data_IF_869253923049
#
_entry.id   IF_869253923049
#
_cell.length_a   1.000
_cell.length_b   1.000
_cell.length_c   1.000
_cell.angle_alpha   90.00
_cell.angle_beta   90.00
_cell.angle_gamma   90.00
#
_symmetry.space_group_name_H-M   'P 1'
#
loop_
_entity.id
_entity.type
_entity.pdbx_description
1 polymer ?
#
# COMPACT_ATOMS: atom_id res chain seq x y z
N UNK A 1 17.62 -27.60 -10.08
CA UNK A 1 18.36 -27.07 -8.34
C UNK A 1 17.34 -25.76 -8.15
N UNK A 2 17.27 -25.62 -6.45
CA UNK A 2 16.44 -24.26 -6.42
C UNK A 2 16.48 -23.57 -7.17
N UNK A 3 17.34 -22.78 -7.79
CA UNK A 3 17.69 -21.82 -9.08
C UNK A 3 16.64 -21.79 -10.17
N UNK A 4 16.68 -23.17 -10.57
CA UNK A 4 16.21 -23.68 -11.75
C UNK A 4 14.98 -24.06 -11.50
N UNK A 5 14.38 -23.91 -10.63
CA UNK A 5 13.06 -23.59 -10.11
C UNK A 5 11.91 -22.64 -10.80
N UNK A 6 12.35 -21.65 -10.56
CA UNK A 6 12.05 -20.75 -11.08
C UNK A 6 12.03 -20.05 -12.28
N UNK A 7 11.21 -19.16 -13.36
CA UNK A 7 11.38 -18.80 -14.49
C UNK A 7 11.53 -17.47 -14.15
N UNK A 8 12.81 -17.25 -14.39
CA UNK A 8 13.77 -16.18 -14.33
C UNK A 8 13.08 -14.87 -15.60
N UNK A 9 13.25 -15.61 -16.75
CA UNK A 9 12.63 -15.15 -17.83
C UNK A 9 12.36 -14.60 -18.10
N UNK A 10 10.92 -15.37 -17.76
CA UNK A 10 9.29 -14.50 -17.47
C UNK A 10 9.10 -13.63 -16.45
N UNK A 11 9.57 -13.36 -15.73
CA UNK A 11 9.77 -11.99 -14.23
C UNK A 11 10.72 -11.22 -14.98
N UNK A 12 11.59 -11.30 -15.84
CA UNK A 12 12.74 -10.28 -16.05
C UNK A 12 11.89 -9.80 -17.47
N UNK A 13 11.36 -10.68 -18.81
CA UNK A 13 9.83 -9.85 -19.76
C UNK A 13 8.83 -9.03 -18.97
N UNK A 14 7.86 -9.69 -17.61
CA UNK A 14 7.26 -9.04 -16.75
C UNK A 14 7.91 -7.60 -16.58
N UNK A 15 9.30 -7.46 -16.14
CA UNK A 15 9.17 -5.98 -15.64
C UNK A 15 9.76 -5.18 -16.58
N UNK A 16 10.59 -5.71 -17.16
CA UNK A 16 11.13 -4.67 -18.73
C UNK A 16 9.27 -4.15 -19.48
N UNK A 17 8.34 -5.31 -19.23
CA UNK A 17 6.88 -4.67 -19.88
C UNK A 17 6.16 -3.40 -19.19
N UNK A 18 6.46 -3.73 -17.65
CA UNK A 18 5.89 -2.77 -16.88
C UNK A 18 6.85 -1.88 -16.86
N UNK A 19 8.11 -1.93 -17.23
CA UNK A 19 8.62 -0.38 -16.91
C UNK A 19 8.77 0.14 -18.20
N UNK A 20 7.84 -0.25 -19.27
CA UNK A 20 7.74 0.44 -20.64
C UNK A 20 6.67 1.00 -20.40
N UNK A 21 5.92 0.71 -19.34
CA UNK A 21 3.99 1.56 -19.23
C UNK A 21 3.15 0.42 -19.00
N UNK A 22 3.40 -0.56 -19.85
CA UNK A 22 2.38 -1.84 -20.21
C UNK A 22 1.93 -2.83 -19.54
N UNK A 23 0.76 -2.72 -19.57
CA UNK A 23 -0.08 -3.98 -18.82
C UNK A 23 0.86 -5.34 -18.95
N UNK A 24 0.87 -6.48 -17.69
CA UNK A 24 1.62 -7.69 -18.29
C UNK A 24 0.43 -8.49 -17.71
N UNK A 25 0.42 -10.20 -18.29
CA UNK A 25 -0.12 -11.01 -17.27
C UNK A 25 0.75 -12.02 -16.62
N UNK A 26 0.23 -11.97 -15.40
CA UNK A 26 1.08 -12.77 -14.93
C UNK A 26 0.63 -14.02 -13.90
N UNK A 27 0.81 -15.31 -14.36
CA UNK A 27 0.58 -16.42 -14.00
C UNK A 27 0.06 -16.90 -12.56
N UNK A 28 -0.86 -17.22 -11.85
CA UNK A 28 -1.46 -17.78 -10.62
C UNK A 28 -0.64 -19.01 -10.43
N UNK A 29 -0.04 -19.01 -9.39
CA UNK A 29 0.63 -20.48 -9.03
C UNK A 29 -0.20 -20.96 -7.85
N UNK A 30 -1.17 -22.17 -8.05
CA UNK A 30 -1.10 -22.97 -6.94
C UNK A 30 -0.74 -24.12 -6.15
N UNK A 31 -0.64 -23.58 -5.17
CA UNK A 31 0.27 -24.58 -4.08
C UNK A 31 -0.11 -26.01 -3.62
N UNK A 32 -1.21 -26.09 -3.47
CA UNK A 32 -1.85 -27.81 -3.47
C UNK A 32 -2.11 -28.39 -4.75
N UNK A 33 -2.08 -28.01 -6.32
CA UNK A 33 -2.24 -28.89 -7.12
C UNK A 33 -0.86 -28.99 -7.63
N UNK A 34 0.19 -27.72 -7.42
CA UNK A 34 1.30 -27.56 -7.68
C UNK A 34 1.75 -27.21 -9.45
N UNK A 35 0.80 -26.74 -9.79
CA UNK A 35 0.15 -26.11 -11.10
C UNK A 35 0.10 -24.69 -11.35
N UNK A 36 0.19 -23.89 -12.56
CA UNK A 36 0.13 -22.84 -13.32
C UNK A 36 -1.37 -22.88 -13.19
N UNK A 37 -2.64 -22.19 -13.03
CA UNK A 37 -3.79 -21.99 -12.73
C UNK A 37 -4.56 -20.35 -13.81
N UNK A 38 -5.28 -20.62 -14.67
CA UNK A 38 -6.21 -20.07 -15.40
C UNK A 38 -7.23 -19.05 -14.00
N UNK A 39 -7.84 -17.66 -14.12
CA UNK A 39 -7.07 -17.19 -15.31
C UNK A 39 -5.42 -16.36 -14.52
N UNK A 40 -4.96 -15.81 -16.06
CA UNK A 40 -3.94 -15.15 -15.07
C UNK A 40 -3.86 -13.85 -14.53
N UNK A 41 -3.51 -13.24 -13.47
CA UNK A 41 -3.64 -12.02 -12.85
C UNK A 41 -3.14 -10.97 -14.36
N UNK A 42 -4.15 -10.16 -14.34
CA UNK A 42 -3.48 -8.67 -14.81
C UNK A 42 -2.45 -7.68 -13.75
N UNK A 43 -1.59 -7.38 -14.35
CA UNK A 43 -0.97 -6.15 -13.55
C UNK A 43 -0.63 -5.13 -14.45
N UNK A 44 -0.95 -4.00 -14.12
CA UNK A 44 -0.94 -2.42 -14.71
C UNK A 44 0.29 -2.27 -14.21
N UNK A 45 0.63 -1.23 -15.40
CA UNK A 45 2.27 -0.38 -15.17
C UNK A 45 1.66 0.82 -13.63
N UNK A 46 2.60 0.61 -12.74
CA UNK A 46 2.83 1.51 -11.77
C UNK A 46 4.14 2.49 -11.44
N UNK A 47 3.81 3.53 -10.73
CA UNK A 47 5.11 4.21 -10.36
C UNK A 47 6.46 3.80 -9.81
N UNK A 48 5.79 2.71 -8.58
CA UNK A 48 6.41 1.54 -7.66
C UNK A 48 5.99 0.10 -7.94
N UNK A 49 6.88 -0.79 -8.59
CA UNK A 49 6.74 -1.99 -8.40
C UNK A 49 7.75 -2.65 -7.06
N UNK A 50 7.21 -3.54 -6.65
CA UNK A 50 7.42 -4.23 -5.35
C UNK A 50 8.01 -5.70 -6.36
N UNK A 51 8.78 -5.92 -5.96
CA UNK A 51 9.69 -7.12 -6.31
C UNK A 51 9.96 -8.32 -5.34
N UNK A 52 9.00 -9.62 -4.80
CA UNK A 52 8.72 -9.93 -3.51
C UNK A 52 9.20 -11.04 -3.98
N UNK A 53 10.52 -12.19 -3.22
CA UNK A 53 10.59 -13.80 -3.46
C UNK A 53 11.78 -14.16 -2.91
N UNK A 54 12.38 -14.91 -2.75
CA UNK A 54 13.05 -15.65 -1.83
C UNK A 54 14.62 -15.63 -2.37
N UNK A 55 14.45 -15.86 -4.06
CA UNK A 55 15.69 -15.49 -4.67
C UNK A 55 15.68 -14.57 -5.53
N UNK A 56 14.58 -13.44 -5.64
CA UNK A 56 14.92 -12.23 -6.55
C UNK A 56 16.37 -11.44 -6.41
N UNK A 57 17.62 -11.32 -5.51
CA UNK A 57 18.60 -10.84 -4.70
C UNK A 57 20.02 -11.87 -5.78
N UNK A 58 19.29 -13.17 -6.15
CA UNK A 58 20.74 -14.02 -6.18
C UNK A 58 20.65 -14.14 -8.28
N UNK A 59 19.60 -13.61 -8.58
CA UNK A 59 19.61 -13.13 -9.98
C UNK A 59 20.47 -11.97 -10.49
N UNK A 60 21.26 -12.15 -11.10
CA UNK A 60 22.20 -10.71 -11.27
C UNK A 60 21.59 -9.63 -12.30
N UNK A 61 20.78 -9.91 -13.74
CA UNK A 61 19.86 -9.44 -14.13
C UNK A 61 18.85 -8.72 -13.45
N UNK A 62 17.84 -9.29 -12.53
CA UNK A 62 16.98 -8.96 -11.53
C UNK A 62 17.38 -7.93 -10.76
N UNK A 63 18.87 -8.27 -10.30
CA UNK A 63 19.14 -7.00 -9.19
C UNK A 63 19.44 -5.51 -10.34
N UNK A 64 19.78 -5.89 -11.67
CA UNK A 64 19.89 -4.60 -12.53
C UNK A 64 19.14 -3.56 -12.41
N UNK A 65 17.81 -4.26 -12.66
CA UNK A 65 16.42 -3.72 -12.96
C UNK A 65 15.95 -3.00 -11.54
N UNK A 66 16.77 -2.72 -10.42
CA UNK A 66 16.20 -2.74 -9.05
C UNK A 66 16.41 -1.34 -8.59
N UNK A 67 16.13 -0.44 -8.08
CA UNK A 67 16.54 0.97 -7.54
C UNK A 67 16.82 0.73 -6.26
N UNK A 68 16.30 -0.57 -5.75
CA UNK A 68 16.45 -0.80 -4.21
C UNK A 68 16.12 -1.86 -3.65
N UNK A 69 17.20 -2.62 -3.11
CA UNK A 69 17.14 -4.44 -2.60
C UNK A 69 17.29 -4.19 -0.99
N UNK A 70 16.09 -4.69 -1.08
CA UNK A 70 15.77 -5.03 0.54
C UNK A 70 16.12 -6.60 0.86
N UNK A 71 16.94 -6.87 2.05
CA UNK A 71 16.64 -8.38 2.84
C UNK A 71 16.09 -8.44 3.90
N UNK A 72 15.05 -9.22 4.04
CA UNK A 72 14.27 -9.52 5.35
C UNK A 72 14.86 -10.29 6.21
N UNK A 73 15.86 -10.08 7.44
CA UNK A 73 16.83 -10.91 7.92
C UNK A 73 15.50 -11.20 9.12
N UNK A 74 16.04 -12.58 9.53
CA UNK A 74 14.39 -13.33 10.64
C UNK A 74 15.31 -14.75 10.75
N UNK A 75 15.39 -14.88 12.48
CA UNK A 75 16.14 -15.93 12.56
C UNK A 75 15.51 -17.59 12.39
N UNK A 76 16.10 -18.75 11.78
CA UNK A 76 15.76 -19.87 11.25
C UNK A 76 14.71 -20.62 12.08
N UNK A 77 14.37 -20.67 12.65
CA UNK A 77 13.15 -21.00 13.90
C UNK A 77 12.28 -20.48 14.13
N UNK A 78 12.02 -19.12 13.74
CA UNK A 78 11.07 -18.02 13.90
C UNK A 78 10.00 -18.41 12.45
N UNK A 79 10.93 -18.48 11.43
CA UNK A 79 10.53 -18.74 10.22
C UNK A 79 10.39 -20.14 9.61
N UNK A 80 10.55 -21.02 10.57
CA UNK A 80 10.21 -22.79 10.51
C UNK A 80 8.40 -22.35 10.94
N UNK A 81 8.58 -21.81 12.44
CA UNK A 81 7.53 -21.56 13.00
C UNK A 81 6.13 -20.77 12.42
N UNK A 82 6.65 -19.86 11.76
CA UNK A 82 5.66 -19.49 11.16
C UNK A 82 5.24 -20.25 9.84
N UNK A 83 6.37 -20.87 9.39
CA UNK A 83 5.82 -21.95 7.82
C UNK A 83 5.53 -22.89 8.12
N UNK A 84 5.14 -23.66 9.31
CA UNK A 84 4.64 -24.71 9.83
C UNK A 84 3.18 -24.46 10.22
N UNK A 85 3.00 -23.45 10.85
CA UNK A 85 1.49 -22.67 10.75
C UNK A 85 0.90 -22.64 9.72
N UNK A 86 1.24 -21.40 8.61
CA UNK A 86 0.60 -21.59 7.38
C UNK A 86 0.40 -22.67 6.50
N UNK A 87 1.82 -23.76 6.66
CA UNK A 87 1.47 -24.96 5.79
C UNK A 87 0.48 -25.81 6.17
N UNK A 88 0.34 -25.92 7.57
CA UNK A 88 -0.53 -26.71 8.06
C UNK A 88 -2.18 -26.22 8.03
N UNK A 89 -1.87 -24.98 8.80
CA UNK A 89 -3.72 -24.40 9.14
C UNK A 89 -4.18 -23.88 7.27
N UNK A 90 -3.55 -23.48 6.50
CA UNK A 90 -3.92 -22.75 5.47
C UNK A 90 -4.03 -24.04 4.48
N UNK A 91 -2.53 -24.63 4.12
CA UNK A 91 -2.73 -25.53 3.10
C UNK A 91 -3.12 -27.52 3.67
N UNK A 92 -3.40 -27.46 4.47
CA UNK A 92 -3.87 -28.54 5.61
C UNK A 92 -2.72 -29.72 5.36
N UNK A 93 -1.59 -29.39 5.11
CA UNK A 93 -0.22 -30.60 5.45
C UNK A 93 0.27 -31.09 6.76
N UNK A 94 0.56 -32.20 6.73
CA UNK A 94 1.14 -33.29 7.86
C UNK A 94 2.10 -32.24 8.07
N UNK A 95 2.15 -32.12 9.44
CA UNK A 95 3.31 -31.53 10.12
C UNK A 95 5.31 -32.12 9.82
N UNK A 96 5.26 -33.51 9.88
CA UNK A 96 6.14 -34.19 9.41
C UNK A 96 6.45 -34.47 8.18
N UNK A 97 5.84 -34.12 6.73
CA UNK A 97 5.64 -33.74 5.56
C UNK A 97 7.16 -32.28 5.43
N UNK A 98 6.13 -31.43 6.71
CA UNK A 98 6.34 -29.99 6.29
C UNK A 98 8.24 -30.23 6.94
N UNK A 99 8.32 -30.86 8.01
CA UNK A 99 9.38 -30.42 8.49
C UNK A 99 10.40 -31.53 7.95
N UNK A 100 10.25 -32.65 7.47
CA UNK A 100 11.08 -33.57 6.51
C UNK A 100 11.80 -33.08 5.26
N UNK A 101 10.94 -32.10 4.54
CA UNK A 101 10.90 -31.18 3.47
C UNK A 101 11.81 -29.96 3.87
N UNK A 102 11.67 -29.52 5.09
CA UNK A 102 12.17 -28.34 5.55
C UNK A 102 13.88 -28.39 5.45
N UNK A 103 13.95 -29.81 6.52
CA UNK A 103 15.50 -30.48 6.57
C UNK A 103 15.88 -30.76 4.91
N UNK A 104 15.24 -31.65 3.92
CA UNK A 104 16.09 -32.36 2.79
C UNK A 104 16.27 -30.90 2.21
N UNK A 105 15.73 -29.92 1.84
CA UNK A 105 15.69 -29.05 0.98
C UNK A 105 15.86 -28.02 1.44
N UNK A 106 14.94 -27.08 2.17
CA UNK A 106 14.70 -25.82 2.41
C UNK A 106 15.79 -25.22 2.98
N UNK A 107 16.18 -25.95 3.99
CA UNK A 107 17.33 -25.12 4.95
C UNK A 107 18.91 -25.26 3.97
N UNK A 108 19.27 -26.13 3.14
CA UNK A 108 20.03 -26.30 2.31
C UNK A 108 20.46 -25.23 1.35
N UNK A 109 19.13 -25.41 0.40
CA UNK A 109 18.67 -24.18 -0.68
C UNK A 109 19.06 -22.99 -0.08
N UNK A 110 18.32 -22.42 1.26
CA UNK A 110 18.76 -21.38 1.79
C UNK A 110 19.82 -21.25 2.27
N UNK A 111 20.65 -21.87 2.82
CA UNK A 111 21.99 -21.61 3.14
C UNK A 111 23.09 -21.17 2.22
N UNK A 112 22.70 -22.24 0.79
CA UNK A 112 23.27 -22.29 -0.66
C UNK A 112 23.06 -20.91 -1.38
N UNK A 113 21.74 -20.61 -1.33
CA UNK A 113 21.41 -19.59 -2.32
C UNK A 113 21.04 -18.61 -2.14
N UNK A 114 19.96 -18.56 -0.63
CA UNK A 114 19.06 -17.59 -0.35
C UNK A 114 20.11 -16.58 0.55
N UNK A 115 20.59 -17.09 1.60
CA UNK A 115 21.00 -16.37 2.57
C UNK A 115 22.61 -15.63 1.48
N UNK A 116 23.70 -16.23 0.74
CA UNK A 116 24.84 -15.73 0.46
C UNK A 116 24.11 -13.76 -0.39
N UNK A 117 23.07 -14.15 -0.76
CA UNK A 117 22.27 -13.01 -2.00
C UNK A 117 22.22 -11.37 -0.37
N UNK A 118 21.90 -12.00 0.16
CA UNK A 118 21.93 -10.86 1.90
C UNK A 118 23.11 -9.43 1.41
N UNK A 119 24.02 -10.20 0.90
CA UNK A 119 25.35 -9.07 0.53
C UNK A 119 25.05 -8.38 -0.53
N UNK A 120 23.97 -8.48 -1.58
CA UNK A 120 23.91 -7.62 -2.35
C UNK A 120 22.71 -6.82 -1.94
N UNK A 121 21.80 -6.71 -0.82
CA UNK A 121 20.95 -5.70 -0.21
C UNK A 121 21.56 -4.86 -0.05
N UNK A 122 20.99 -3.29 -0.25
CA UNK A 122 21.28 -2.00 0.42
C UNK A 122 20.64 -1.76 1.52
N UNK A 123 19.80 -2.65 2.36
CA UNK A 123 18.88 -2.58 3.22
C UNK A 123 18.77 -3.81 3.77
N UNK A 124 19.20 -3.82 5.15
CA UNK A 124 18.64 -5.35 5.62
C UNK A 124 17.79 -4.94 7.04
N UNK A 125 16.99 -5.43 6.45
CA UNK A 125 15.39 -5.24 8.03
C UNK A 125 15.31 -6.63 8.61
N UNK A 126 15.55 -6.59 10.31
CA UNK A 126 15.37 -7.35 11.04
C UNK A 126 13.66 -7.32 11.34
N UNK A 127 13.60 -8.85 12.10
CA UNK A 127 12.00 -8.98 12.44
C UNK A 127 10.99 -8.75 11.46
N UNK A 128 11.19 -8.02 10.19
CA UNK A 128 10.05 -8.36 9.03
C UNK A 128 9.05 -7.30 9.56
N UNK A 129 7.63 -7.83 8.86
CA UNK A 129 6.80 -7.10 9.36
C UNK A 129 6.59 -6.29 10.68
N UNK A 130 7.44 -7.08 12.16
CA UNK A 130 7.21 -6.70 13.16
C UNK A 130 7.94 -4.92 13.36
N UNK A 131 8.51 -4.24 12.51
CA UNK A 131 9.63 -3.66 12.45
C UNK A 131 8.86 -2.18 11.91
N UNK A 132 7.83 -1.69 12.51
CA UNK A 132 7.13 -0.92 11.89
C UNK A 132 7.84 0.52 11.46
N UNK A 133 9.20 0.78 12.16
CA UNK A 133 10.24 2.10 11.32
C UNK A 133 10.79 1.61 10.22
N UNK A 134 11.06 0.31 10.13
CA UNK A 134 11.86 0.34 8.81
C UNK A 134 11.38 0.54 8.12
N UNK A 135 9.64 -0.13 8.22
CA UNK A 135 8.74 -0.07 7.18
C UNK A 135 8.01 1.68 7.04
N UNK A 136 7.58 2.23 7.71
CA UNK A 136 7.75 3.64 8.12
C UNK A 136 8.80 4.76 6.66
N UNK A 137 10.28 4.14 7.37
CA UNK A 137 11.32 4.33 6.53
C UNK A 137 11.86 4.13 5.35
N UNK A 138 10.84 2.98 4.71
CA UNK A 138 10.65 2.57 3.04
C UNK A 138 9.84 3.36 2.50
N UNK A 139 8.56 3.67 3.50
CA UNK A 139 7.09 4.62 2.95
C UNK A 139 7.96 5.60 2.34
N UNK A 140 8.75 6.43 3.42
CA UNK A 140 9.11 7.83 3.58
C UNK A 140 10.40 8.01 2.11
N UNK A 141 10.64 6.95 2.15
CA UNK A 141 11.87 7.05 0.75
C UNK A 141 11.15 7.31 -0.52
N UNK A 142 10.11 5.95 -0.29
CA UNK A 142 9.42 5.91 -1.69
C UNK A 142 8.16 7.15 -2.34
N UNK A 143 7.45 8.02 -0.84
CA UNK A 143 6.95 9.27 -1.09
C UNK A 143 7.89 10.66 -1.53
N UNK A 144 9.36 10.01 -1.42
CA UNK A 144 10.02 11.41 -1.40
C UNK A 144 10.65 11.18 -3.00
N UNK A 145 10.94 9.59 -3.49
CA UNK A 145 11.17 9.39 -4.72
C UNK A 145 10.15 10.05 -5.82
N UNK A 146 8.57 10.13 -5.34
CA UNK A 146 7.09 10.04 -6.04
C UNK A 146 7.07 11.79 -5.97
N UNK A 147 7.58 12.55 -5.39
CA UNK A 147 7.95 14.13 -5.35
C UNK A 147 6.72 14.14 -4.21
N UNK A 148 5.89 13.33 -3.73
CA UNK A 148 4.82 13.81 -2.73
C UNK A 148 4.95 14.39 -1.70
N UNK A 149 6.50 15.00 -1.41
CA UNK A 149 6.48 15.45 -0.11
C UNK A 149 6.68 17.26 -0.51
N UNK A 150 6.81 17.08 -1.89
CA UNK A 150 6.72 19.00 -2.68
C UNK A 150 6.12 19.53 -3.28
N UNK A 151 4.30 18.52 -4.02
CA UNK A 151 4.00 19.22 -4.77
C UNK A 151 3.46 21.19 -4.12
N UNK A 152 3.07 21.38 -2.54
CA UNK A 152 3.16 22.44 -2.37
C UNK A 152 3.75 23.24 -2.39
N UNK A 153 5.31 23.24 -2.68
CA UNK A 153 6.49 24.13 -2.69
C UNK A 153 6.65 24.16 -4.53
N UNK A 154 6.79 22.86 -5.80
CA UNK A 154 6.34 23.50 -6.57
C UNK A 154 5.09 24.19 -7.19
N UNK A 155 3.76 23.72 -6.81
CA UNK A 155 2.74 24.38 -6.82
C UNK A 155 2.33 25.07 -5.66
N UNK A 156 2.16 26.65 -5.88
CA UNK A 156 1.90 27.25 -4.50
C UNK A 156 0.43 27.88 -4.50
N UNK A 157 -0.37 27.12 -5.68
CA UNK A 157 -1.57 27.22 -5.57
C UNK A 157 -2.19 25.32 -5.38
N UNK A 158 -1.66 24.64 -5.09
CA UNK A 158 -1.98 23.57 -4.77
C UNK A 158 -2.08 23.13 -3.49
N UNK A 159 -3.03 22.57 -2.92
CA UNK A 159 -3.41 22.70 -1.45
C UNK A 159 -3.78 21.03 -0.98
N UNK A 160 -2.88 20.52 -0.13
CA UNK A 160 -2.87 19.08 0.25
C UNK A 160 -4.23 19.01 1.34
N UNK A 161 -4.97 17.84 1.23
CA UNK A 161 -5.79 17.97 2.02
C UNK A 161 -5.63 17.07 3.11
N UNK A 162 -5.20 17.15 4.41
CA UNK A 162 -4.38 16.17 5.35
C UNK A 162 -5.56 14.94 5.68
N UNK A 163 -4.92 13.95 5.49
CA UNK A 163 -5.57 12.47 5.33
C UNK A 163 -5.83 11.79 6.67
N UNK A 164 -6.98 11.55 6.90
CA UNK A 164 -7.24 11.08 8.25
C UNK A 164 -7.55 9.60 8.17
N UNK A 165 -7.30 8.92 9.19
CA UNK A 165 -7.94 7.38 9.45
C UNK A 165 -9.24 7.28 8.54
N UNK A 166 -9.87 7.90 8.68
CA UNK A 166 -11.04 8.27 7.82
C UNK A 166 -10.80 8.46 6.28
N UNK A 167 -10.48 8.80 5.45
CA UNK A 167 -9.89 9.30 4.60
C UNK A 167 -8.99 8.21 4.14
N UNK A 168 -8.18 7.44 4.54
CA UNK A 168 -6.91 6.46 4.34
C UNK A 168 -8.10 4.80 3.98
N UNK A 169 -9.16 4.77 5.41
CA UNK A 169 -9.84 3.61 5.09
C UNK A 169 -10.55 3.99 3.55
N UNK A 170 -11.45 5.05 3.70
CA UNK A 170 -11.87 5.02 2.06
C UNK A 170 -10.97 4.62 1.17
N UNK A 171 -10.15 5.25 0.78
CA UNK A 171 -8.77 5.13 -0.23
C UNK A 171 -8.99 3.67 -0.03
N UNK A 172 -8.65 3.21 0.88
CA UNK A 172 -8.57 1.13 0.88
C UNK A 172 -9.73 0.71 0.11
N UNK A 173 -10.87 1.19 0.41
CA UNK A 173 -12.14 0.72 -0.09
C UNK A 173 -12.33 1.15 -1.83
N UNK A 174 -11.84 2.12 -1.93
CA UNK A 174 -12.23 2.71 -3.36
C UNK A 174 -11.16 1.44 -4.48
N UNK A 175 -9.74 0.97 -3.75
CA UNK A 175 -9.11 0.38 -4.14
C UNK A 175 -9.05 -0.97 -4.13
N UNK A 176 -9.69 -1.63 -3.46
CA UNK A 176 -10.00 -2.77 -3.44
C UNK A 176 -10.58 -3.68 -3.95
N UNK A 177 -10.24 -4.82 -4.99
CA UNK A 177 -11.16 -5.50 -5.81
C UNK A 177 -12.24 -6.02 -5.81
N UNK A 178 -12.12 -6.07 -4.27
CA UNK A 178 -13.56 -7.05 -3.89
C UNK A 178 -14.88 -6.45 -3.66
N UNK A 179 -14.76 -4.68 -3.63
CA UNK A 179 -15.66 -3.55 -3.24
C UNK A 179 -16.59 -3.98 -4.83
N UNK A 180 -17.92 -3.49 -3.87
CA UNK A 180 -19.33 -3.79 -4.86
C UNK A 180 -19.33 -2.39 -5.57
N UNK A 181 -19.90 -1.85 -6.80
CA UNK A 181 -19.84 -1.05 -7.50
C UNK A 181 -20.63 -0.17 -6.74
N UNK A 182 -21.78 -0.22 -5.82
CA UNK A 182 -22.04 0.48 -5.06
C UNK A 182 -21.49 1.28 -3.63
N UNK A 183 -20.56 0.46 -2.93
CA UNK A 183 -19.74 0.60 -2.07
C UNK A 183 -18.48 1.76 -3.17
N UNK A 184 -18.37 1.57 -4.10
CA UNK A 184 -17.23 2.22 -4.69
C UNK A 184 -17.85 3.56 -4.79
N UNK A 185 -19.14 3.86 -5.39
CA UNK A 185 -19.58 4.95 -5.92
C UNK A 185 -19.56 5.73 -4.46
N UNK A 186 -20.25 5.46 -3.60
CA UNK A 186 -20.84 6.10 -2.57
C UNK A 186 -19.21 6.38 -1.68
N UNK A 187 -18.08 5.60 -1.67
CA UNK A 187 -17.09 6.21 -0.43
C UNK A 187 -15.82 6.78 -2.05
N UNK A 188 -16.94 6.70 -3.08
CA UNK A 188 -15.93 7.96 -4.46
C UNK A 188 -16.58 9.07 -3.93
N UNK A 189 -18.00 9.47 -4.11
CA UNK A 189 -18.86 10.64 -3.55
C UNK A 189 -17.98 11.30 -2.61
N UNK A 190 -17.94 10.20 -1.44
CA UNK A 190 -17.78 11.43 -0.08
C UNK A 190 -16.42 11.73 -0.31
N UNK A 191 -15.28 11.05 -1.10
CA UNK A 191 -14.05 11.75 -1.31
C UNK A 191 -14.05 12.65 -2.03
N UNK A 192 -14.83 12.82 -3.01
CA UNK A 192 -15.15 13.99 -4.30
C UNK A 192 -15.72 15.07 -3.10
N UNK A 193 -16.79 14.88 -2.60
CA UNK A 193 -17.40 15.68 -1.24
C UNK A 193 -15.98 16.58 -0.56
N UNK A 194 -15.75 15.68 0.10
CA UNK A 194 -14.12 16.50 0.89
C UNK A 194 -13.53 17.53 0.12
N UNK A 195 -12.89 16.71 -1.31
CA UNK A 195 -12.19 17.18 -2.28
C UNK A 195 -12.80 19.05 -2.56
N UNK A 196 -14.01 18.74 -3.17
CA UNK A 196 -14.82 20.05 -2.78
C UNK A 196 -14.88 20.86 -1.82
N UNK A 197 -15.77 19.98 -0.76
CA UNK A 197 -15.88 21.62 0.11
C UNK A 197 -14.25 21.72 0.80
N UNK A 198 -13.36 21.42 0.66
CA UNK A 198 -12.16 21.89 0.95
C UNK A 198 -11.93 23.36 -0.11
N UNK A 199 -12.22 22.70 -1.48
CA UNK A 199 -11.57 24.06 -2.41
C UNK A 199 -12.76 24.93 -2.50
N UNK A 200 -14.00 24.92 -2.25
CA UNK A 200 -14.83 26.04 -1.89
C UNK A 200 -14.24 27.16 -0.69
N UNK A 201 -13.50 26.23 0.54
CA UNK A 201 -13.20 27.20 1.51
C UNK A 201 -11.83 28.14 1.24
N UNK A 202 -11.54 28.32 -0.49
CA UNK A 202 -10.45 28.88 -1.09
C UNK A 202 -10.80 29.90 -1.74
N UNK A 203 -12.52 29.86 -2.19
CA UNK A 203 -13.05 31.10 -2.68
C UNK A 203 -13.21 32.69 -2.26
N UNK A 204 -13.15 33.34 -3.08
CA UNK A 204 -13.17 34.32 -1.96
C UNK A 204 -14.44 35.08 -1.72
N UNK A 205 -14.10 35.48 -0.65
CA UNK A 205 -15.82 35.66 0.15
C UNK A 205 -15.57 37.17 1.11
N UNK A 206 -16.75 37.56 1.20
CA UNK A 206 -16.72 39.16 1.84
C UNK A 206 -17.52 38.97 2.91
N UNK A 207 -16.51 39.94 4.17
CA UNK A 207 -17.56 39.88 5.71
C UNK A 207 -18.46 40.75 5.57
N UNK A 208 -19.90 40.38 6.09
CA UNK A 208 -20.67 41.29 6.10
C UNK A 208 -21.47 40.66 7.15
N UNK A 209 -21.87 42.22 7.93
CA UNK A 209 -22.70 42.58 9.13
C UNK A 209 -23.75 42.27 8.24
N UNK A 210 -24.86 41.52 9.01
CA UNK A 210 -26.31 41.46 8.67
C UNK A 210 -26.57 41.56 10.21
N UNK A 211 -27.99 42.78 9.74
CA UNK A 211 -29.34 42.94 11.43
C UNK A 211 -30.04 41.65 11.35
N UNK A 212 -30.43 41.01 11.93
CA UNK A 212 -31.73 40.11 12.37
C UNK A 212 -32.66 40.60 12.64
N UNK A 213 -33.53 40.29 12.27
CA UNK A 213 -35.12 41.22 12.52
C UNK A 213 -35.30 41.32 14.02
N UNK A 214 -34.39 40.48 14.93
CA UNK A 214 -34.33 40.77 16.73
C UNK A 214 -33.89 41.93 16.76
N UNK A 215 -32.76 42.39 16.07
CA UNK A 215 -32.02 43.60 16.50
C UNK A 215 -30.70 43.33 16.42
N UNK A 216 -30.31 41.71 16.71
CA UNK A 216 -29.14 41.28 17.25
C UNK A 216 -27.86 41.51 15.39
N UNK A 217 -26.72 41.72 15.76
CA UNK A 217 -25.91 41.91 14.33
C UNK A 217 -24.66 40.85 14.57
N UNK A 218 -25.12 40.20 13.29
CA UNK A 218 -24.61 38.61 13.23
C UNK A 218 -23.49 39.00 11.71
N UNK A 219 -22.32 38.20 12.25
CA UNK A 219 -21.23 38.12 11.18
C UNK A 219 -22.03 37.07 9.90
N UNK A 220 -22.30 37.47 8.45
CA UNK A 220 -22.54 36.72 7.40
C UNK A 220 -21.73 36.79 6.35
N UNK A 221 -21.26 35.66 5.71
CA UNK A 221 -20.01 35.72 4.81
C UNK A 221 -21.11 36.35 3.25
N UNK A 222 -20.39 36.93 2.79
CA UNK A 222 -21.16 37.27 1.06
C UNK A 222 -20.57 36.81 0.30
N UNK A 223 -20.68 35.59 -0.90
CA UNK A 223 -20.28 35.12 -1.91
C UNK A 223 -20.55 34.11 -2.40
N UNK A 224 -20.64 33.14 -3.64
CA UNK A 224 -21.44 32.35 -4.87
C UNK A 224 -21.97 31.34 -3.84
N UNK A 225 -21.62 30.84 -2.84
CA UNK A 225 -22.31 29.67 -1.63
C UNK A 225 -22.27 30.21 -0.40
N UNK A 226 -23.23 30.83 0.34
CA UNK A 226 -23.79 30.65 1.49
C UNK A 226 -23.80 29.19 1.99
N UNK A 227 -22.20 28.82 2.75
CA UNK A 227 -22.05 27.69 3.90
C UNK A 227 -21.65 28.43 5.10
N UNK A 228 -22.92 28.40 5.85
CA UNK A 228 -22.97 28.86 7.55
C UNK A 228 -21.71 28.09 8.33
N UNK A 229 -20.54 29.20 8.19
CA UNK A 229 -19.53 28.77 8.57
C UNK A 229 -19.60 28.82 10.86
N UNK A 230 -20.34 27.66 11.18
CA UNK A 230 -20.54 27.67 12.31
C UNK A 230 -18.98 27.19 12.67
N UNK A 231 -18.40 28.19 13.19
CA UNK A 231 -17.12 27.69 14.18
C UNK A 231 -17.68 27.30 15.07
N UNK A 232 -18.02 26.35 15.69
CA UNK A 232 -18.11 25.38 17.24
C UNK A 232 -16.28 25.09 17.89
N UNK A 233 -15.63 26.08 18.42
CA UNK A 233 -14.57 25.72 19.81
C UNK A 233 -14.16 24.62 19.80
N UNK A 234 -12.94 24.37 19.39
CA UNK A 234 -12.59 23.00 20.01
C UNK A 234 -12.74 23.46 21.67
N UNK A 235 -13.15 22.40 22.37
CA UNK A 235 -12.80 21.19 23.52
C UNK A 235 -13.82 20.58 24.36
N UNK A 236 -13.58 19.19 24.33
CA UNK A 236 -13.74 18.17 25.25
C UNK A 236 -15.23 17.88 24.96
N UNK A 237 -14.92 16.68 24.53
CA UNK A 237 -16.14 15.32 24.90
C UNK A 237 -17.55 15.46 25.23
N UNK A 238 -18.23 14.70 24.27
CA UNK A 238 -19.26 13.83 24.45
C UNK A 238 -19.82 12.99 22.84
N UNK A 239 -20.14 11.47 23.31
CA UNK A 239 -20.64 10.24 22.38
C UNK A 239 -21.76 10.73 21.98
N UNK A 240 -22.70 10.90 20.70
CA UNK A 240 -24.29 10.98 20.85
C UNK A 240 -24.33 9.89 19.65
N UNK A 241 -24.62 8.83 19.09
CA UNK A 241 -25.44 7.91 18.34
C UNK A 241 -26.34 8.55 18.40
N UNK A 242 -27.12 8.82 16.95
CA UNK A 242 -28.74 9.01 16.59
C UNK A 242 -29.01 8.24 15.44
N UNK A 243 -29.29 7.34 15.89
CA UNK A 243 -29.85 6.20 14.32
C UNK A 243 -31.32 6.73 13.64
N UNK A 244 -31.42 6.00 12.32
CA UNK A 244 -32.40 5.94 11.70
C UNK A 244 -32.42 4.79 11.08
#
# INVERSE_FOLDING_TARGET
MLPDAFNTELLLSCLETLQRGQAVSIPNYDFKSHKKVEPERMVNPSDVIILEGILILHAPRARDLMNMKIFVDTDSDVRLARRIKRDTVERGRNIQIVLDQYAKFVKPSFEEYILPSKKHADIIIPRGADNEVAIDLIVQHIRSKLGQHDLCKIYPNVFVIFSTFQIRGMHTLVRDVKTTKHDFVFYADRLIRLVVEHGLGHLPFTEKQIITPTGDSASAISGYFQQKKHHTLLNQGKISLIDR
#
